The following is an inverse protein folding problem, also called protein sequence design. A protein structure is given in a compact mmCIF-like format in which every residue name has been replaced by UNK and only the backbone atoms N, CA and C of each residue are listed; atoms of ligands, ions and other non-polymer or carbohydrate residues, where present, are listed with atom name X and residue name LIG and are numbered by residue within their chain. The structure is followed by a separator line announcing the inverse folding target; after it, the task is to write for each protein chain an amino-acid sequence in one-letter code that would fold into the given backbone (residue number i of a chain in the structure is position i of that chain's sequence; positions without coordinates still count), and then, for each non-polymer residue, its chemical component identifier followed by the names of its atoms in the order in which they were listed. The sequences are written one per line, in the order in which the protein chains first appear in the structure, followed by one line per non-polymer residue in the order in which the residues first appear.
data_IF_255590688109
#
_entry.id   IF_255590688109
#
_cell.length_a   1.000
_cell.length_b   1.000
_cell.length_c   1.000
_cell.angle_alpha   90.00
_cell.angle_beta   90.00
_cell.angle_gamma   90.00
#
_symmetry.space_group_name_H-M   'P 1'
#
loop_
_entity.id
_entity.type
_entity.pdbx_description
1 polymer ?
#
# COMPACT_ATOMS: atom_id res chain seq x y z
N UNK A 1 5.11 -18.43 10.01
CA UNK A 1 5.37 -17.54 11.05
C UNK A 1 7.16 -18.61 10.82
N UNK A 2 6.94 -19.98 11.24
CA UNK A 2 8.10 -20.63 11.86
C UNK A 2 9.47 -20.16 10.76
N UNK A 3 9.04 -19.94 9.61
CA UNK A 3 10.02 -19.44 8.39
C UNK A 3 10.34 -17.67 9.03
N UNK A 4 9.86 -17.57 9.85
CA UNK A 4 10.77 -16.21 10.01
C UNK A 4 11.74 -16.17 11.38
N UNK A 5 11.23 -17.26 12.36
CA UNK A 5 12.27 -17.53 13.25
C UNK A 5 13.24 -18.15 12.59
N UNK A 6 13.79 -18.66 11.27
CA UNK A 6 14.77 -19.10 11.33
C UNK A 6 15.77 -17.73 10.36
N UNK A 7 14.81 -17.02 10.12
CA UNK A 7 15.53 -15.71 9.57
C UNK A 7 15.76 -14.08 10.54
N UNK A 8 15.07 -14.14 12.31
CA UNK A 8 15.61 -13.45 12.86
C UNK A 8 14.56 -14.03 14.09
N UNK A 9 15.18 -14.54 15.21
CA UNK A 9 14.44 -15.18 16.42
C UNK A 9 14.21 -14.18 17.29
N UNK A 10 14.27 -12.60 16.68
CA UNK A 10 13.81 -11.49 17.84
C UNK A 10 12.26 -11.03 17.34
N UNK A 11 12.55 -10.65 15.91
CA UNK A 11 11.44 -10.37 15.13
C UNK A 11 9.90 -11.49 16.01
N UNK A 12 10.43 -12.59 15.53
CA UNK A 12 9.61 -13.89 16.01
C UNK A 12 9.01 -13.70 17.37
N UNK A 13 9.68 -14.04 18.26
CA UNK A 13 9.22 -13.17 19.73
C UNK A 13 8.59 -12.15 19.95
N UNK A 14 8.75 -11.15 18.93
CA UNK A 14 8.38 -9.51 18.84
C UNK A 14 6.99 -9.52 18.43
N UNK A 15 6.81 -10.54 16.99
CA UNK A 15 5.45 -11.13 16.56
C UNK A 15 4.47 -12.02 17.66
N UNK A 16 5.11 -13.15 17.90
CA UNK A 16 4.39 -13.78 18.86
C UNK A 16 3.50 -13.48 20.23
N UNK A 17 4.62 -12.44 21.04
CA UNK A 17 3.98 -11.56 21.82
C UNK A 17 2.86 -10.63 21.80
N UNK A 18 2.86 -10.08 20.59
CA UNK A 18 1.50 -9.22 19.68
C UNK A 18 0.35 -9.45 19.80
N UNK A 19 -0.66 -8.98 19.95
CA UNK A 19 -1.93 -9.89 19.46
C UNK A 19 -2.01 -9.78 18.28
N UNK A 20 -2.74 -11.03 17.29
CA UNK A 20 -2.52 -10.74 16.12
C UNK A 20 -3.56 -9.91 15.61
N UNK A 21 -4.63 -9.74 16.27
CA UNK A 21 -5.40 -8.31 15.48
C UNK A 21 -4.61 -7.30 15.16
N UNK A 22 -3.55 -7.03 16.14
CA UNK A 22 -2.55 -6.02 15.58
C UNK A 22 -1.48 -6.20 14.58
N UNK A 23 -1.60 -7.82 13.85
CA UNK A 23 -0.17 -7.92 12.93
C UNK A 23 -0.21 -7.57 11.69
N UNK A 24 -1.48 -7.22 11.24
CA UNK A 24 -2.35 -6.71 10.03
C UNK A 24 -3.13 -5.29 9.99
N UNK A 25 -2.86 -4.73 9.25
CA UNK A 25 -3.99 -3.47 9.13
C UNK A 25 -5.25 -3.98 8.53
N UNK A 26 -4.90 -5.90 8.13
CA UNK A 26 -6.21 -6.22 6.68
C UNK A 26 -6.73 -7.04 8.63
N UNK A 27 -6.48 -7.64 9.16
CA UNK A 27 -7.50 -8.43 10.52
C UNK A 27 -8.58 -7.16 11.01
N UNK A 28 -9.74 -6.97 10.41
CA UNK A 28 -10.44 -6.13 11.18
C UNK A 28 -11.47 -6.51 11.58
N UNK A 29 -11.91 -8.22 11.92
CA UNK A 29 -12.77 -8.69 12.66
C UNK A 29 -14.12 -8.78 11.62
N UNK A 30 -14.01 -8.14 10.35
CA UNK A 30 -14.94 -7.72 9.23
C UNK A 30 -15.67 -6.41 9.19
N UNK A 31 -14.75 -5.56 10.17
CA UNK A 31 -15.02 -4.53 10.37
C UNK A 31 -13.96 -3.27 9.18
N UNK A 32 -14.44 -3.38 8.02
CA UNK A 32 -13.39 -2.58 7.01
C UNK A 32 -13.34 -1.51 7.03
N UNK A 33 -11.75 -1.19 7.63
CA UNK A 33 -11.84 0.34 7.95
C UNK A 33 -10.73 0.71 6.72
N UNK A 34 -10.49 0.01 5.53
CA UNK A 34 -10.36 0.26 4.57
C UNK A 34 -11.10 1.12 4.19
N UNK A 35 -10.74 2.20 3.65
CA UNK A 35 -10.76 3.68 3.09
C UNK A 35 -12.34 3.91 2.36
N UNK A 36 -13.19 3.97 3.45
CA UNK A 36 -14.62 4.32 3.52
C UNK A 36 -15.15 4.80 1.77
N UNK A 37 -13.91 5.16 1.34
CA UNK A 37 -14.18 5.81 -0.08
C UNK A 37 -13.82 4.49 -0.76
N UNK A 38 -15.53 4.11 -1.59
CA UNK A 38 -15.47 3.18 -2.99
C UNK A 38 -14.84 4.33 -4.37
N UNK A 39 -13.77 5.32 -4.21
CA UNK A 39 -13.70 5.86 -5.51
C UNK A 39 -11.88 5.31 -5.61
N UNK A 40 -11.41 4.74 -4.53
CA UNK A 40 -9.93 4.93 -5.11
C UNK A 40 -9.87 3.66 -7.00
N UNK A 41 -10.98 2.91 -7.54
CA UNK A 41 -10.17 3.61 -8.99
C UNK A 41 -11.01 4.32 -9.42
N UNK A 42 -11.83 5.45 -8.69
CA UNK A 42 -12.63 6.48 -9.59
C UNK A 42 -11.23 7.74 -9.58
N UNK A 43 -10.82 7.67 -8.57
CA UNK A 43 -9.32 8.77 -8.37
C UNK A 43 -8.50 8.37 -9.38
N UNK A 44 -7.92 6.95 -9.53
CA UNK A 44 -7.25 6.47 -10.63
C UNK A 44 -7.67 6.91 -11.58
N UNK A 45 -9.27 6.83 -12.39
CA UNK A 45 -9.53 7.32 -13.57
C UNK A 45 -9.32 8.12 -13.50
N UNK A 46 -9.38 9.00 -13.09
CA UNK A 46 -8.92 10.63 -13.17
C UNK A 46 -7.63 10.74 -13.32
N UNK A 47 -6.51 10.12 -13.09
CA UNK A 47 -5.10 10.02 -13.38
C UNK A 47 -4.77 9.44 -14.75
N UNK A 48 -5.94 8.16 -14.71
CA UNK A 48 -5.64 7.64 -16.20
C UNK A 48 -6.14 7.97 -17.44
N UNK A 49 -7.13 9.16 -17.04
CA UNK A 49 -8.07 9.46 -18.14
C UNK A 49 -7.12 10.16 -19.48
N UNK A 50 -6.33 10.43 -18.93
CA UNK A 50 -4.84 11.09 -20.09
C UNK A 50 -4.20 9.78 -21.54
N UNK A 51 -4.15 9.08 -19.97
CA UNK A 51 -3.10 7.72 -20.79
C UNK A 51 -4.24 6.84 -21.20
N UNK A 52 -5.59 6.80 -21.70
CA UNK A 52 -6.31 5.39 -22.49
C UNK A 52 -6.13 5.28 -23.55
N UNK A 53 -5.64 6.10 -24.32
CA UNK A 53 -5.62 5.79 -25.67
C UNK A 53 -3.39 5.04 -25.76
N UNK A 54 -2.81 4.70 -24.51
CA UNK A 54 -1.36 4.57 -24.60
C UNK A 54 -1.64 2.75 -24.84
N UNK A 55 -0.57 2.36 -25.60
CA UNK A 55 0.18 1.07 -25.52
C UNK A 55 0.16 0.79 -23.66
N UNK A 56 -0.56 -0.44 -23.15
CA UNK A 56 -0.53 -1.36 -21.94
C UNK A 56 0.72 -1.17 -21.04
N UNK A 57 2.04 -0.83 -21.94
CA UNK A 57 3.34 -0.82 -21.38
C UNK A 57 3.37 0.77 -21.23
N UNK A 58 3.39 1.53 -21.81
CA UNK A 58 3.55 3.12 -21.75
C UNK A 58 2.53 3.60 -20.51
N UNK A 59 1.17 2.97 -20.49
CA UNK A 59 0.08 3.16 -19.05
C UNK A 59 0.72 2.87 -17.70
N UNK A 60 1.32 1.27 -17.70
CA UNK A 60 2.34 0.93 -16.51
C UNK A 60 3.27 1.60 -16.63
N UNK A 61 4.02 2.22 -17.11
CA UNK A 61 5.29 2.85 -16.75
C UNK A 61 4.57 4.55 -16.25
N UNK A 62 3.69 5.06 -17.00
CA UNK A 62 2.86 6.52 -16.71
C UNK A 62 2.90 6.60 -15.13
N UNK A 63 1.74 5.13 -15.01
CA UNK A 63 0.94 5.18 -13.29
C UNK A 63 2.13 4.77 -12.44
N UNK A 64 3.29 4.05 -12.55
CA UNK A 64 4.52 3.82 -12.01
C UNK A 64 5.01 5.39 -11.16
N UNK A 65 5.49 5.80 -12.60
CA UNK A 65 6.63 6.64 -12.30
C UNK A 65 5.56 8.35 -11.15
N UNK A 66 4.03 8.41 -11.77
CA UNK A 66 3.50 9.52 -11.03
C UNK A 66 3.35 9.33 -9.74
N UNK A 67 3.17 8.01 -9.11
CA UNK A 67 2.72 7.15 -7.90
C UNK A 67 4.13 7.51 -7.40
N UNK A 68 4.96 7.03 -8.12
CA UNK A 68 6.67 7.62 -7.17
C UNK A 68 6.65 8.75 -7.26
N UNK A 69 6.45 9.53 -7.54
CA UNK A 69 6.50 11.19 -7.70
C UNK A 69 5.77 11.64 -6.54
N UNK A 70 4.22 11.26 -6.48
CA UNK A 70 3.18 11.22 -5.01
C UNK A 70 3.75 10.84 -3.85
N UNK A 71 4.11 9.74 -3.95
CA UNK A 71 5.19 9.12 -2.76
C UNK A 71 6.26 10.50 -2.01
N UNK A 72 7.61 10.27 -3.15
CA UNK A 72 8.11 11.50 -2.91
C UNK A 72 7.97 12.89 -2.06
N UNK A 73 6.87 13.19 -3.11
CA UNK A 73 6.57 14.58 -2.44
C UNK A 73 6.11 14.44 -1.28
N UNK A 74 5.11 13.96 -0.49
CA UNK A 74 4.21 13.75 0.29
C UNK A 74 5.67 13.27 1.61
N UNK A 75 6.62 12.47 0.90
CA UNK A 75 7.85 12.20 1.73
C UNK A 75 8.81 13.68 2.31
N UNK A 76 8.64 14.61 1.11
CA UNK A 76 9.24 16.10 1.68
C UNK A 76 8.00 16.73 2.48
N UNK A 77 6.93 16.59 2.16
CA UNK A 77 6.27 17.45 2.64
C UNK A 77 5.50 17.11 4.58
N UNK A 78 6.17 15.72 4.54
CA UNK A 78 6.26 15.23 6.13
C UNK A 78 7.54 15.66 6.86
N UNK A 79 8.37 15.84 6.41
CA UNK A 79 9.65 16.60 7.03
C UNK A 79 9.62 18.15 7.01
N UNK A 80 8.80 19.03 6.58
CA UNK A 80 8.49 20.46 7.60
C UNK A 80 7.87 19.92 8.47
#
# INVERSE_FOLDING_TARGET
MESIRTIDQRAYDWLVTRDVEKWTILYDYGARYGTMTTNASESFNGVLKRSRGLPIQALISATYYHCITMFLKREEDSKN
#
